data_IF_710455436391
#
_entry.id   IF_710455436391
#
_cell.length_a   1.000
_cell.length_b   1.000
_cell.length_c   1.000
_cell.angle_alpha   90.00
_cell.angle_beta   90.00
_cell.angle_gamma   90.00
#
_symmetry.space_group_name_H-M   'P 1'
#
loop_
_entity.id
_entity.type
_entity.pdbx_description
1 polymer ?
#
# COMPACT_ATOMS: atom_id res chain seq x y z
N UNK A 1 -12.45 12.27 9.59
CA UNK A 1 -11.82 10.75 9.17
C UNK A 1 -11.39 9.81 10.28
N UNK A 2 -11.96 9.73 11.06
CA UNK A 2 -11.47 9.41 12.07
C UNK A 2 -11.74 7.51 12.43
N UNK A 3 -10.55 7.12 12.44
CA UNK A 3 -10.57 5.36 12.45
C UNK A 3 -10.46 5.05 11.28
N UNK A 4 -10.18 5.30 10.07
CA UNK A 4 -9.82 4.86 9.12
C UNK A 4 -8.27 4.43 9.19
N UNK A 5 -7.80 3.33 9.04
CA UNK A 5 -6.69 2.77 9.11
C UNK A 5 -5.40 2.68 8.10
N UNK A 6 -4.69 2.97 7.71
CA UNK A 6 -3.66 2.58 6.30
C UNK A 6 -2.64 2.02 6.70
N UNK A 7 -2.43 1.02 5.96
CA UNK A 7 -0.89 -0.21 6.10
C UNK A 7 -0.04 0.43 5.04
N UNK A 8 1.03 0.86 5.65
CA UNK A 8 2.00 1.24 4.97
C UNK A 8 3.47 -0.46 4.88
N UNK A 9 3.30 -0.66 3.60
CA UNK A 9 4.75 -2.04 3.93
C UNK A 9 5.83 -1.51 2.95
N UNK A 10 6.60 -1.48 3.86
CA UNK A 10 8.25 -1.27 3.31
C UNK A 10 9.21 -1.73 4.25
N UNK A 11 10.00 -2.12 3.54
CA UNK A 11 11.27 -2.42 4.31
C UNK A 11 11.97 -1.30 4.50
N UNK A 12 12.02 -0.28 4.32
CA UNK A 12 12.80 0.84 4.54
C UNK A 12 11.93 1.79 5.55
N UNK A 13 12.73 2.20 6.32
CA UNK A 13 11.99 2.92 7.64
C UNK A 13 11.82 4.26 7.18
N UNK A 14 12.54 4.56 6.15
CA UNK A 14 12.68 6.20 5.79
C UNK A 14 11.52 5.89 4.87
N UNK A 15 11.49 5.12 4.33
CA UNK A 15 10.17 5.11 2.61
C UNK A 15 9.18 4.81 3.24
N UNK A 16 8.79 4.20 4.53
CA UNK A 16 7.54 4.30 5.02
C UNK A 16 7.09 5.84 5.70
N UNK A 17 8.57 6.10 6.07
CA UNK A 17 8.05 7.64 6.57
C UNK A 17 8.02 8.56 5.72
N UNK A 18 8.47 8.83 4.73
CA UNK A 18 7.94 9.53 3.59
C UNK A 18 6.55 9.26 3.16
N UNK A 19 6.46 8.56 2.74
CA UNK A 19 5.00 8.04 2.84
C UNK A 19 3.50 8.26 3.39
N UNK A 20 3.93 8.03 5.11
CA UNK A 20 3.18 8.76 6.01
C UNK A 20 3.32 10.25 6.13
N UNK A 21 4.27 10.99 5.61
CA UNK A 21 4.13 12.39 5.95
C UNK A 21 3.65 13.10 4.54
N UNK A 22 3.60 11.85 3.65
CA UNK A 22 2.95 12.90 2.52
C UNK A 22 1.26 12.71 2.74
N UNK A 23 0.86 11.21 3.37
CA UNK A 23 -0.50 10.78 3.91
C UNK A 23 -1.44 11.84 4.92
N UNK A 24 -0.70 12.31 5.35
CA UNK A 24 -0.62 13.29 6.57
C UNK A 24 -0.95 14.38 6.12
N UNK A 25 -0.33 14.98 5.00
CA UNK A 25 -0.70 16.12 4.31
C UNK A 25 -1.99 16.32 3.50
N UNK A 26 -2.59 15.26 3.21
CA UNK A 26 -4.00 15.13 3.25
C UNK A 26 -4.85 14.56 4.21
N UNK A 27 -4.65 14.41 5.20
CA UNK A 27 -5.61 14.92 6.59
C UNK A 27 -5.77 13.58 7.56
N UNK A 28 -4.89 12.46 7.29
CA UNK A 28 -4.96 10.99 7.72
C UNK A 28 -3.90 10.36 8.20
N UNK A 29 -3.83 10.35 9.52
CA UNK A 29 -2.47 9.66 10.61
C UNK A 29 -2.26 8.91 11.14
N UNK A 30 -3.66 7.57 10.68
CA UNK A 30 -3.80 6.51 11.63
C UNK A 30 -3.20 5.21 11.00
N UNK A 31 -1.85 5.45 11.28
CA UNK A 31 -1.35 4.30 10.36
C UNK A 31 -0.41 3.10 10.98
N UNK A 32 -0.84 2.00 10.36
CA UNK A 32 -0.19 0.34 10.59
C UNK A 32 1.03 0.75 10.07
N UNK A 33 2.31 -0.32 10.16
CA UNK A 33 3.43 -0.49 9.33
C UNK A 33 3.78 -2.26 9.46
N UNK A 34 4.20 -2.35 8.51
CA UNK A 34 4.75 -3.48 8.01
C UNK A 34 6.43 -3.42 7.42
N UNK A 35 6.58 -4.09 7.33
CA UNK A 35 8.30 -4.33 7.17
C UNK A 35 9.00 -5.42 6.10
N UNK A 36 7.81 -6.30 5.63
CA UNK A 36 7.82 -7.72 4.80
C UNK A 36 6.64 -8.27 4.48
N UNK A 37 6.45 -8.91 3.11
CA UNK A 37 5.31 -8.73 2.86
C UNK A 37 4.53 -10.26 3.58
N UNK A 38 5.04 -10.97 4.72
CA UNK A 38 4.64 -11.60 5.69
C UNK A 38 3.90 -10.88 7.00
N UNK A 39 4.44 -9.59 7.12
CA UNK A 39 4.05 -8.93 7.99
C UNK A 39 2.55 -8.30 7.54
N UNK A 40 2.81 -7.49 6.02
CA UNK A 40 1.62 -6.81 5.83
C UNK A 40 0.18 -8.21 5.62
N UNK A 41 0.73 -9.18 5.45
CA UNK A 41 -0.56 -10.05 5.45
C UNK A 41 -1.31 -10.08 6.44
N UNK A 42 -0.23 -10.37 7.87
CA UNK A 42 -0.66 -10.63 9.03
C UNK A 42 -1.71 -9.46 9.92
N UNK A 43 -0.90 -8.77 9.64
CA UNK A 43 -1.44 -7.35 9.74
C UNK A 43 -2.62 -7.25 8.99
N UNK A 44 -2.99 -6.91 7.78
CA UNK A 44 -4.35 -6.54 7.20
C UNK A 44 -4.85 -8.04 7.90
N UNK A 45 -5.00 -8.88 7.99
CA UNK A 45 -6.08 -10.01 8.53
C UNK A 45 -6.58 -9.64 9.55
N UNK A 46 -5.68 -8.94 10.64
CA UNK A 46 -5.91 -8.58 11.85
C UNK A 46 -6.83 -7.54 11.81
N UNK A 47 -5.99 -6.43 11.25
CA UNK A 47 -6.76 -4.99 10.95
C UNK A 47 -7.72 -4.64 10.19
N UNK A 48 -7.48 -5.00 9.34
CA UNK A 48 -8.85 -5.27 8.12
C UNK A 48 -8.67 -3.52 7.30
N UNK A 49 -7.24 -3.07 7.18
CA UNK A 49 -7.04 -1.57 7.11
C UNK A 49 -7.56 -1.22 5.65
N UNK A 50 -8.08 -0.22 5.68
CA UNK A 50 -9.61 0.52 4.53
C UNK A 50 -8.19 1.23 3.44
N UNK A 51 -6.76 0.95 3.42
CA UNK A 51 -6.54 1.08 2.82
C UNK A 51 -5.09 0.80 3.22
N UNK A 52 -4.38 -0.05 1.90
CA UNK A 52 -2.86 -0.48 1.54
C UNK A 52 -1.82 0.21 0.90
N UNK A 53 -0.63 0.66 1.61
CA UNK A 53 0.36 0.75 0.03
C UNK A 53 1.40 -0.79 0.67
N UNK A 54 1.81 -0.98 -0.69
CA UNK A 54 2.83 -2.18 -0.55
C UNK A 54 3.68 -2.12 -1.73
N UNK A 55 4.91 -2.06 -0.93
CA UNK A 55 6.19 -2.02 -2.11
C UNK A 55 6.01 -3.08 -2.72
N UNK A 56 6.65 -2.85 -3.99
CA UNK A 56 7.30 -4.67 -4.59
C UNK A 56 8.26 -5.22 -4.01
N UNK A 57 9.07 -4.67 -3.87
CA UNK A 57 10.37 -5.48 -3.70
C UNK A 57 10.57 -5.54 -1.84
N UNK A 58 10.14 -6.31 -1.51
CA UNK A 58 10.16 -7.07 0.10
C UNK A 58 11.08 -8.27 0.58
N UNK A 59 11.32 -8.47 1.77
CA UNK A 59 11.82 -9.73 2.10
C UNK A 59 10.89 -10.35 2.44
N UNK A 60 11.12 -11.62 2.53
CA UNK A 60 10.25 -12.79 2.81
C UNK A 60 9.01 -13.45 2.36
N UNK A 61 7.77 -12.34 1.64
CA UNK A 61 7.40 -12.48 0.86
C UNK A 61 7.35 -11.22 0.41
N UNK A 62 7.18 -10.89 -1.16
CA UNK A 62 7.16 -9.92 -2.00
C UNK A 62 5.83 -9.00 -2.23
N UNK A 63 6.04 -7.70 -2.86
CA UNK A 63 4.13 -7.07 -2.55
C UNK A 63 3.22 -7.93 -3.62
N UNK A 64 4.11 -8.53 -4.82
CA UNK A 64 3.29 -9.71 -5.51
C UNK A 64 2.39 -10.33 -4.43
N UNK A 65 3.48 -11.54 -3.85
CA UNK A 65 2.81 -12.84 -3.19
C UNK A 65 1.89 -11.99 -1.93
N UNK A 66 2.39 -10.73 -1.19
CA UNK A 66 1.82 -10.27 -0.18
C UNK A 66 -0.28 -9.51 -0.94
N UNK A 67 -0.14 -8.99 -1.99
CA UNK A 67 -1.36 -8.37 -2.22
C UNK A 67 -2.51 -10.29 -2.94
N UNK A 68 -1.63 -10.57 -3.25
CA UNK A 68 -2.36 -12.15 -3.44
C UNK A 68 -2.96 -13.01 -2.48
N UNK A 69 -2.13 -13.09 -1.34
CA UNK A 69 -2.74 -13.62 -0.54
C UNK A 69 -3.51 -12.66 0.46
N UNK A 70 -3.55 -11.44 0.72
CA UNK A 70 -4.08 -10.52 1.28
C UNK A 70 -5.48 -10.50 0.44
N UNK A 71 -5.51 -10.26 -1.30
CA UNK A 71 -6.97 -10.70 -1.93
C UNK A 71 -7.51 -11.68 -2.27
N UNK A 72 -6.88 -12.99 -1.48
CA UNK A 72 -7.38 -14.10 -1.30
C UNK A 72 -8.34 -13.91 0.20
N UNK A 73 -7.81 -13.11 1.35
CA UNK A 73 -8.34 -13.07 2.42
C UNK A 73 -9.34 -12.57 1.98
N UNK A 74 -9.59 -11.42 1.87
CA UNK A 74 -10.45 -10.53 1.59
C UNK A 74 -10.69 -10.38 -0.31
N UNK A 75 -11.40 -10.36 -0.31
CA UNK A 75 -11.27 -9.68 -2.24
C UNK A 75 -11.85 -8.68 -2.38
N UNK A 76 -12.27 -7.22 -1.20
CA UNK A 76 -12.55 -6.29 -1.01
C UNK A 76 -11.55 -5.28 -0.72
N UNK A 77 -10.10 -5.69 -0.49
CA UNK A 77 -8.95 -5.11 -0.08
C UNK A 77 -8.82 -4.05 -1.06
N UNK A 78 -8.33 -2.71 -0.87
CA UNK A 78 -7.95 -1.69 -1.46
C UNK A 78 -6.22 -1.55 -0.79
N UNK A 79 -5.90 -2.04 -2.39
CA UNK A 79 -4.10 -2.29 -2.08
C UNK A 79 -3.83 -0.92 -3.50
N UNK A 80 -2.53 -0.19 -3.06
CA UNK A 80 -2.03 0.24 -3.80
C UNK A 80 -0.25 -0.62 -3.85
N UNK A 81 -0.14 -0.40 -5.04
CA UNK A 81 1.32 -0.85 -4.78
C UNK A 81 2.44 0.16 -5.52
N UNK A 82 3.11 -0.30 -4.71
CA UNK A 82 4.28 0.77 -4.96
C UNK A 82 5.79 0.15 -6.05
N UNK A 83 5.81 0.92 -6.94
CA UNK A 83 6.80 0.34 -8.36
C UNK A 83 8.04 1.59 -8.08
N UNK A 84 9.26 0.76 -8.67
CA UNK A 84 10.34 1.62 -8.29
C UNK A 84 10.95 1.04 -9.80
N UNK A 85 12.27 1.71 -10.03
CA UNK A 85 12.78 1.52 -11.87
C UNK A 85 13.10 -0.11 -11.46
N UNK A 86 12.60 -0.80 -12.98
CA UNK A 86 13.20 -1.73 -13.03
C UNK A 86 11.85 -2.86 -12.28
N UNK A 87 11.03 -2.42 -12.12
CA UNK A 87 9.32 -3.55 -11.83
C UNK A 87 8.99 -3.59 -12.51
N UNK A 88 8.82 -3.32 -13.61
CA UNK A 88 7.96 -3.27 -14.54
C UNK A 88 6.86 -4.99 -14.67
N UNK A 89 7.54 -5.40 -14.59
CA UNK A 89 7.04 -7.13 -14.88
C UNK A 89 6.16 -7.27 -13.79
N UNK A 90 7.02 -7.03 -12.28
CA UNK A 90 6.33 -7.28 -10.91
C UNK A 90 4.86 -6.44 -10.74
N UNK A 91 5.15 -4.79 -11.31
CA UNK A 91 4.00 -4.32 -11.21
C UNK A 91 2.64 -4.86 -11.69
N UNK A 92 3.05 -5.09 -13.38
CA UNK A 92 2.07 -5.86 -14.32
C UNK A 92 1.24 -7.15 -13.09
N UNK A 93 1.83 -8.12 -12.56
CA UNK A 93 1.62 -9.15 -12.02
C UNK A 93 0.89 -8.56 -10.73
N UNK A 94 1.32 -7.65 -9.71
CA UNK A 94 0.46 -6.77 -8.96
C UNK A 94 -0.92 -6.63 -9.15
N UNK A 95 -1.32 -5.62 -10.42
CA UNK A 95 -2.26 -5.24 -10.90
C UNK A 95 -3.07 -6.20 -11.32
N UNK A 96 -2.73 -7.47 -11.74
CA UNK A 96 -3.29 -8.34 -12.00
C UNK A 96 -3.77 -9.39 -10.63
N UNK A 97 -3.10 -9.36 -10.06
CA UNK A 97 -3.02 -10.03 -8.52
C UNK A 97 -4.83 -9.13 -7.74
N UNK A 98 -4.37 -7.99 -8.46
CA UNK A 98 -5.99 -6.98 -7.60
C UNK A 98 -5.90 -5.57 -7.19
N UNK A 99 -4.36 -5.03 -7.55
CA UNK A 99 -3.95 -3.94 -6.77
C UNK A 99 -4.93 -3.15 -7.74
N UNK A 100 -5.31 -1.69 -7.14
CA UNK A 100 -6.54 -1.20 -8.02
C UNK A 100 -5.78 -0.22 -8.50
N UNK A 101 -4.42 0.23 -7.99
CA UNK A 101 -3.95 1.58 -8.62
C UNK A 101 -2.39 1.02 -8.15
N UNK A 102 -1.18 2.10 -8.98
CA UNK A 102 -0.05 2.34 -8.73
C UNK A 102 0.50 3.84 -8.44
N UNK A 103 1.21 3.47 -7.40
CA UNK A 103 2.31 4.71 -7.53
C UNK A 103 4.06 4.77 -7.71
N UNK A 104 4.68 5.45 -8.01
CA UNK A 104 6.23 5.47 -8.66
C UNK A 104 7.17 6.07 -8.25
N UNK A 105 8.14 5.23 -6.71
CA UNK A 105 9.15 6.34 -6.34
C UNK A 105 9.85 6.69 -7.54
N UNK A 106 10.61 7.48 -7.12
CA UNK A 106 9.80 8.95 -6.10
C UNK A 106 8.47 9.60 -6.58
N UNK A 107 7.51 9.51 -5.56
CA UNK A 107 6.68 9.73 -5.92
C UNK A 107 6.03 11.26 -5.09
N UNK A 108 5.21 11.91 -5.90
CA UNK A 108 4.72 12.90 -5.52
C UNK A 108 3.64 13.48 -5.05
N UNK A 109 3.48 14.48 -3.79
CA UNK A 109 2.27 14.58 -3.04
C UNK A 109 0.83 14.47 -3.87
N UNK A 110 1.13 15.00 -5.25
CA UNK A 110 -0.17 15.13 -6.06
C UNK A 110 -0.49 13.61 -6.28
N UNK A 111 0.36 12.69 -6.38
CA UNK A 111 -0.49 11.27 -7.11
C UNK A 111 -0.53 10.74 -5.67
N UNK A 112 -0.23 11.05 -4.64
CA UNK A 112 -0.89 9.91 -3.13
C UNK A 112 -2.15 10.62 -2.96
N UNK A 113 -2.01 12.67 -3.06
CA UNK A 113 -3.62 12.98 -2.99
C UNK A 113 -4.68 11.98 -3.99
N UNK A 114 -4.40 11.73 -5.00
CA UNK A 114 -5.56 11.42 -5.59
C UNK A 114 -5.78 10.01 -5.35
N UNK A 115 -5.00 9.30 -5.07
CA UNK A 115 -5.14 7.92 -4.83
C UNK A 115 -6.28 8.37 -3.34
N UNK A 116 -6.15 8.80 -2.08
CA UNK A 116 -6.09 9.35 -0.93
C UNK A 116 -7.81 9.70 -1.21
N UNK A 117 -8.46 10.49 -1.91
CA UNK A 117 -9.41 11.56 -2.75
C UNK A 117 -10.30 10.16 -3.50
N UNK A 118 -9.65 9.41 -4.30
CA UNK A 118 -10.58 8.65 -5.09
C UNK A 118 -10.67 7.35 -4.21
N UNK A 119 -10.09 6.76 -3.30
CA UNK A 119 -10.72 5.99 -1.86
C UNK A 119 -11.41 6.56 -0.57
N UNK A 120 -11.71 7.52 -0.47
CA UNK A 120 -12.38 8.23 0.60
C UNK A 120 -13.10 9.55 0.37
N UNK A 121 -12.96 9.65 -0.69
CA UNK A 121 -14.10 11.40 -1.20
C UNK A 121 -14.90 10.92 -2.33
N UNK A 122 -14.72 9.50 -2.99
CA UNK A 122 -15.77 9.14 -3.96
C UNK A 122 -15.50 9.42 -5.40
N UNK A 123 -13.87 9.55 -5.21
CA UNK A 123 -13.40 10.09 -6.81
C UNK A 123 -12.41 9.13 -7.29
#
# INVERSE_FOLDING_TARGET
MENVKILICDDSILARKQLKDAIKKCGYDNFLEASNGQEAIDTYKEHKPELVFVDIVMPIKDGVEAIHEIREFDPTAHVIVVSSVGTQTQLKNAIMEGARDFIQKPFSISAINDIIRARFEGR
#
